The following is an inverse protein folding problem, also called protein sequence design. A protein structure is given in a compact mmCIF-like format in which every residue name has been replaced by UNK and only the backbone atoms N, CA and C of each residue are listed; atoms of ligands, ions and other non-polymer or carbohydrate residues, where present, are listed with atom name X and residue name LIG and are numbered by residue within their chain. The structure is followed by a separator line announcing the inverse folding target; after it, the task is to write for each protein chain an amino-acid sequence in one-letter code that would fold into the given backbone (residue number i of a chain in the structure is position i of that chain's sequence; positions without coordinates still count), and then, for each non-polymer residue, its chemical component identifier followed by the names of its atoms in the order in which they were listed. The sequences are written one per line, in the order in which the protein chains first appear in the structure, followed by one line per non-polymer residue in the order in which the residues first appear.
data_IF_403525555861
#
_entry.id   IF_403525555861
#
_cell.length_a   1.000
_cell.length_b   1.000
_cell.length_c   1.000
_cell.angle_alpha   90.00
_cell.angle_beta   90.00
_cell.angle_gamma   90.00
#
_symmetry.space_group_name_H-M   'P 1'
#
loop_
_entity.id
_entity.type
_entity.pdbx_description
1 polymer ?
#
# COMPACT_ATOMS: atom_id res chain seq x y z
N UNK A 1 -9.74 -5.93 -8.10
CA UNK A 1 -8.65 -6.11 -8.61
C UNK A 1 -9.15 -4.80 -9.47
N UNK A 2 -8.64 -3.31 -9.74
CA UNK A 2 -9.21 -2.41 -10.39
C UNK A 2 -9.09 -2.73 -11.89
N UNK A 3 -10.19 -2.54 -12.67
CA UNK A 3 -9.91 -3.04 -14.16
C UNK A 3 -8.78 -2.21 -15.23
N UNK A 4 -8.23 -1.30 -14.80
CA UNK A 4 -6.97 -0.90 -15.14
C UNK A 4 -5.38 -1.17 -14.94
N UNK A 5 -5.57 -2.12 -13.34
CA UNK A 5 -4.55 -2.19 -12.57
C UNK A 5 -3.44 -3.22 -13.73
N UNK A 6 -4.19 -4.37 -13.81
CA UNK A 6 -3.45 -5.61 -14.48
C UNK A 6 -2.79 -5.12 -15.87
N UNK A 7 -3.80 -3.71 -16.50
CA UNK A 7 -3.55 -3.55 -18.11
C UNK A 7 -2.03 -2.39 -18.34
N UNK A 8 -1.82 -1.88 -16.80
CA UNK A 8 -0.79 -0.34 -17.15
C UNK A 8 0.08 -1.02 -16.02
N UNK A 9 -0.12 -1.68 -14.95
CA UNK A 9 0.59 -1.91 -14.06
C UNK A 9 1.72 -2.86 -14.52
N UNK A 10 3.26 -1.52 -14.41
CA UNK A 10 4.57 -1.90 -14.98
C UNK A 10 5.10 -1.48 -13.28
N UNK A 11 5.19 -2.26 -12.56
CA UNK A 11 6.35 -2.22 -11.82
C UNK A 11 7.25 -2.00 -11.57
N UNK A 12 8.10 -0.62 -11.13
CA UNK A 12 9.02 -0.12 -11.25
C UNK A 12 9.45 1.15 -12.26
N UNK A 13 8.37 1.12 -13.21
CA UNK A 13 8.24 2.71 -14.25
C UNK A 13 7.66 3.81 -13.82
N UNK A 14 6.97 3.45 -12.86
CA UNK A 14 6.72 4.80 -12.56
C UNK A 14 7.18 5.34 -11.05
N UNK A 15 6.82 6.36 -10.99
CA UNK A 15 7.86 7.22 -10.20
C UNK A 15 7.27 7.20 -8.33
N UNK A 16 5.58 7.04 -8.38
CA UNK A 16 4.93 6.75 -7.18
C UNK A 16 4.07 5.17 -7.84
N UNK A 17 4.77 3.90 -7.05
CA UNK A 17 4.27 2.65 -7.35
C UNK A 17 3.18 2.53 -6.56
N UNK A 18 1.71 2.72 -6.08
CA UNK A 18 1.17 2.28 -5.20
C UNK A 18 0.85 0.72 -5.23
N UNK A 19 1.17 0.00 -4.11
CA UNK A 19 0.91 -1.26 -3.87
C UNK A 19 -1.00 -1.48 -3.17
N UNK A 20 -1.79 -2.39 -3.40
CA UNK A 20 -2.78 -2.42 -2.40
C UNK A 20 -1.98 -2.66 -1.17
N UNK A 21 -2.57 -2.16 0.42
CA UNK A 21 -2.27 -2.72 1.69
C UNK A 21 -3.01 -3.90 1.89
N UNK A 22 -3.96 -4.39 1.86
CA UNK A 22 -4.59 -5.25 1.56
C UNK A 22 -4.23 -6.72 1.12
N UNK A 23 -3.68 -6.95 -0.35
CA UNK A 23 -2.86 -7.71 -0.52
C UNK A 23 -1.46 -8.07 0.29
N UNK A 24 -1.10 -7.25 0.72
CA UNK A 24 0.17 -7.69 1.50
C UNK A 24 0.09 -7.87 2.62
N UNK A 25 -0.79 -7.81 3.40
CA UNK A 25 -1.34 -7.99 4.56
C UNK A 25 -2.15 -9.26 4.39
N UNK A 26 -2.71 -9.67 3.43
CA UNK A 26 -3.21 -11.07 3.24
C UNK A 26 -2.17 -12.13 3.07
N UNK A 27 -1.31 -12.00 2.22
CA UNK A 27 0.00 -12.65 2.00
C UNK A 27 1.07 -12.86 3.41
N UNK A 28 1.27 -11.67 4.16
CA UNK A 28 1.52 -12.19 5.47
C UNK A 28 0.96 -12.55 6.80
N UNK A 29 -0.52 -12.47 6.18
CA UNK A 29 -1.23 -13.70 7.54
C UNK A 29 -0.78 -15.10 6.98
N UNK A 30 -1.05 -15.58 5.43
CA UNK A 30 -0.87 -16.89 5.11
C UNK A 30 0.27 -17.29 5.45
N UNK A 31 1.15 -16.43 5.26
CA UNK A 31 2.83 -16.59 5.76
C UNK A 31 3.03 -16.68 7.40
N UNK A 32 2.13 -16.69 8.50
CA UNK A 32 2.05 -16.33 9.58
C UNK A 32 2.51 -15.45 10.21
N UNK A 33 1.91 -14.63 9.80
CA UNK A 33 2.15 -13.53 10.84
C UNK A 33 3.30 -12.29 10.47
N UNK A 34 3.96 -12.02 9.46
CA UNK A 34 5.07 -11.53 8.99
C UNK A 34 5.30 -9.88 9.65
N UNK A 35 5.69 -10.43 11.50
CA UNK A 35 5.61 -9.09 12.12
C UNK A 35 4.87 -8.31 12.20
N UNK A 36 3.85 -8.03 11.67
CA UNK A 36 2.22 -7.17 11.59
C UNK A 36 1.94 -7.65 12.87
N UNK A 37 1.04 -6.89 13.61
CA UNK A 37 0.06 -6.64 14.38
C UNK A 37 -1.00 -7.58 14.45
N UNK A 38 -1.98 -8.63 14.92
CA UNK A 38 -3.71 -8.98 14.54
C UNK A 38 -4.05 -7.76 14.53
N UNK A 39 -4.10 -6.39 15.48
CA UNK A 39 -4.85 -5.43 15.18
C UNK A 39 -4.51 -4.89 13.74
N UNK A 40 -3.54 -4.61 13.43
CA UNK A 40 -3.10 -4.10 11.62
C UNK A 40 -3.58 -5.14 11.19
N UNK A 41 -3.85 -6.06 11.24
CA UNK A 41 -4.54 -7.42 9.88
C UNK A 41 -5.64 -7.42 9.91
N UNK A 42 -6.14 -6.77 11.37
CA UNK A 42 -7.73 -7.20 11.33
C UNK A 42 -8.48 -5.50 10.97
N UNK A 43 -7.69 -4.36 11.21
CA UNK A 43 -8.17 -3.14 11.04
C UNK A 43 -8.07 -2.75 9.57
N UNK A 44 -7.09 -3.13 8.99
CA UNK A 44 -6.94 -3.02 7.48
C UNK A 44 -7.26 -4.01 6.31
N UNK A 45 -7.55 -5.06 6.72
CA UNK A 45 -7.83 -6.55 5.59
C UNK A 45 -9.49 -5.95 5.73
N UNK A 46 -9.40 -5.11 4.23
CA UNK A 46 -11.02 -5.31 3.54
C UNK A 46 -11.05 -3.23 3.63
N UNK A 47 -9.72 -2.16 4.14
CA UNK A 47 -9.75 -1.11 3.83
C UNK A 47 -9.49 -1.06 2.36
N UNK A 48 -9.53 0.39 1.70
CA UNK A 48 -9.11 1.02 0.31
C UNK A 48 -7.68 1.18 0.51
N UNK A 49 -6.80 0.56 1.21
CA UNK A 49 -5.56 1.59 1.84
C UNK A 49 -4.41 1.05 0.51
N UNK A 50 -3.54 1.83 0.30
CA UNK A 50 -2.41 1.51 -0.60
C UNK A 50 -0.77 1.94 0.03
N UNK A 51 -0.30 1.07 0.18
CA UNK A 51 1.77 1.37 0.09
C UNK A 51 2.06 1.78 -0.82
N UNK A 52 2.45 3.27 -0.83
CA UNK A 52 3.08 4.06 -2.19
C UNK A 52 4.52 4.14 -1.85
N UNK A 53 5.86 3.55 -2.39
CA UNK A 53 6.90 4.08 -2.68
C UNK A 53 7.77 4.74 -3.03
N UNK A 54 8.26 5.74 -2.18
CA UNK A 54 8.72 7.05 -2.13
C UNK A 54 9.60 6.99 -2.61
N UNK A 55 10.57 7.96 -3.40
CA UNK A 55 11.93 8.57 -3.08
C UNK A 55 12.12 10.07 -2.32
N UNK A 56 12.37 9.63 -1.43
CA UNK A 56 12.54 10.86 -0.01
C UNK A 56 12.80 11.97 -0.43
N UNK A 57 13.46 11.95 -1.58
CA UNK A 57 13.82 13.60 -1.97
C UNK A 57 12.68 14.65 -2.52
N UNK A 58 11.68 13.57 -3.07
CA UNK A 58 10.49 14.28 -3.31
C UNK A 58 9.35 14.06 -2.67
N UNK A 59 9.63 14.13 -0.97
CA UNK A 59 8.70 14.16 0.26
C UNK A 59 7.97 15.59 0.00
N UNK A 60 8.74 16.67 -0.34
CA UNK A 60 8.79 17.84 -0.13
C UNK A 60 7.47 18.81 -1.00
N UNK A 61 7.11 17.60 -2.31
CA UNK A 61 6.22 18.13 -3.20
C UNK A 61 4.68 17.24 -2.44
N UNK A 62 5.29 16.39 -1.20
CA UNK A 62 4.07 15.66 -1.22
C UNK A 62 2.99 16.82 0.28
N UNK A 63 2.25 17.21 0.21
CA UNK A 63 1.32 18.47 1.21
C UNK A 63 0.39 17.73 1.88
N UNK A 64 1.20 16.91 3.41
CA UNK A 64 0.59 16.76 4.35
C UNK A 64 -0.30 18.29 4.66
N UNK A 65 -1.62 17.13 4.65
CA UNK A 65 -3.50 17.83 5.27
C UNK A 65 -3.48 17.37 6.30
N UNK A 66 -2.89 18.32 7.58
CA UNK A 66 -3.52 17.82 8.96
C UNK A 66 -5.22 17.71 9.21
N UNK A 67 -5.56 16.85 9.58
CA UNK A 67 -6.99 16.46 9.34
C UNK A 67 -6.86 17.25 11.06
N UNK A 68 -8.01 18.25 11.19
CA UNK A 68 -8.85 19.26 11.80
C UNK A 68 -9.99 18.40 12.60
#
# INVERSE_FOLDING_TARGET
MLEFEEKFYKPGEYEHTFYPLVTVLIKAKEAGGWGFSERLLNDYIGEDEYIMKINMGHMYHLKWKKNN
#
